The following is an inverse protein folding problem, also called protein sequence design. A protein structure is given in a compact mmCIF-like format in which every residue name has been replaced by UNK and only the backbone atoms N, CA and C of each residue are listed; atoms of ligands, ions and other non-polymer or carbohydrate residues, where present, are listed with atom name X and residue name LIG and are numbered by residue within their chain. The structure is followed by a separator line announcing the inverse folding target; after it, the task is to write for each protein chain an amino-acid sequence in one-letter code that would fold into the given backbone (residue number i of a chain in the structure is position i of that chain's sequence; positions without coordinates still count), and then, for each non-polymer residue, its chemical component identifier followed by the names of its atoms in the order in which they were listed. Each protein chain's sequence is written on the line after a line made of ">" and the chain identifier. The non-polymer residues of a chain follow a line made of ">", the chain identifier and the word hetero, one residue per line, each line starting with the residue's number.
data_IF_751143739724
#
_entry.id   IF_751143739724
#
_cell.length_a   1.000
_cell.length_b   1.000
_cell.length_c   1.000
_cell.angle_alpha   90.00
_cell.angle_beta   90.00
_cell.angle_gamma   90.00
#
_symmetry.space_group_name_H-M   'P 1'
#
loop_
_entity.id
_entity.type
_entity.pdbx_description
1 polymer ?
#
# COMPACT_ATOMS: atom_id res chain seq x y z
N UNK A 1 18.58 -10.67 -65.33
CA UNK A 1 17.66 -10.79 -63.67
C UNK A 1 18.06 -10.86 -62.33
N UNK A 2 17.63 -9.64 -61.60
CA UNK A 2 18.22 -9.72 -60.66
C UNK A 2 17.43 -10.35 -59.42
N UNK A 3 17.49 -11.16 -58.42
CA UNK A 3 16.82 -12.08 -57.76
C UNK A 3 16.48 -11.61 -56.45
N UNK A 4 15.48 -11.26 -56.35
CA UNK A 4 14.53 -10.58 -55.24
C UNK A 4 15.03 -11.27 -53.84
N UNK A 5 15.92 -10.82 -53.24
CA UNK A 5 15.55 -11.17 -51.70
C UNK A 5 14.74 -10.57 -50.78
N UNK A 6 14.20 -11.23 -50.57
CA UNK A 6 12.23 -11.07 -49.48
C UNK A 6 12.79 -10.83 -47.95
N UNK A 7 13.01 -10.15 -47.66
CA UNK A 7 14.42 -10.08 -45.99
C UNK A 7 12.59 -9.51 -45.35
N UNK A 8 11.78 -10.48 -45.11
CA UNK A 8 10.65 -10.31 -44.24
C UNK A 8 11.48 -10.43 -42.83
N UNK A 9 11.89 -9.36 -42.06
CA UNK A 9 11.81 -9.43 -40.95
C UNK A 9 10.72 -9.30 -40.14
N UNK A 10 11.07 -10.59 -39.55
CA UNK A 10 10.73 -11.58 -38.43
C UNK A 10 9.99 -10.17 -37.81
N UNK A 11 8.98 -10.00 -36.75
CA UNK A 11 8.41 -9.01 -35.75
C UNK A 11 8.91 -9.65 -34.57
N UNK A 12 9.43 -8.28 -34.09
CA UNK A 12 10.37 -8.33 -32.80
C UNK A 12 9.40 -8.84 -31.89
N UNK A 13 10.09 -10.27 -30.87
CA UNK A 13 9.57 -11.56 -30.54
C UNK A 13 8.96 -10.48 -29.11
N UNK A 14 8.12 -11.17 -28.76
CA UNK A 14 7.32 -10.46 -27.26
C UNK A 14 8.20 -11.18 -26.33
N UNK A 15 8.80 -10.67 -25.50
CA UNK A 15 9.55 -10.57 -24.33
C UNK A 15 9.04 -11.64 -23.31
N UNK A 16 9.08 -12.82 -23.46
CA UNK A 16 8.46 -13.69 -22.48
C UNK A 16 9.05 -13.39 -20.85
N UNK A 17 8.01 -12.51 -20.32
CA UNK A 17 8.29 -12.83 -18.59
C UNK A 17 8.23 -13.71 -17.80
N UNK A 18 9.20 -13.87 -16.66
CA UNK A 18 9.26 -14.57 -16.06
C UNK A 18 7.92 -15.21 -14.89
N UNK A 19 7.75 -15.96 -14.44
CA UNK A 19 6.40 -15.98 -13.60
C UNK A 19 6.72 -15.00 -12.66
N UNK A 20 7.29 -14.48 -11.51
CA UNK A 20 7.54 -13.47 -11.11
C UNK A 20 6.70 -12.18 -11.88
N UNK A 21 7.51 -11.98 -13.06
CA UNK A 21 7.45 -10.34 -13.24
C UNK A 21 6.10 -10.24 -13.70
N UNK A 22 5.53 -11.54 -13.94
CA UNK A 22 4.15 -12.11 -14.92
C UNK A 22 3.18 -11.68 -13.77
N UNK A 23 3.66 -12.32 -13.08
CA UNK A 23 2.58 -12.11 -11.45
C UNK A 23 2.83 -10.40 -11.36
N UNK A 24 3.71 -9.77 -10.71
CA UNK A 24 4.04 -8.44 -11.01
C UNK A 24 3.50 -7.15 -11.41
N UNK A 25 3.14 -7.71 -12.98
CA UNK A 25 2.84 -6.89 -13.99
C UNK A 25 1.19 -7.06 -13.68
N UNK A 26 0.33 -8.01 -13.43
CA UNK A 26 -0.89 -8.58 -12.78
C UNK A 26 -1.26 -7.61 -12.06
N UNK A 27 -0.47 -7.82 -10.56
CA UNK A 27 -0.62 -6.88 -9.73
C UNK A 27 -0.65 -5.34 -9.78
N UNK A 28 0.46 -4.76 -10.57
CA UNK A 28 0.50 -3.45 -10.90
C UNK A 28 -0.59 -3.09 -12.10
N UNK A 29 -1.09 -3.95 -12.45
CA UNK A 29 -2.65 -3.45 -13.25
C UNK A 29 -3.44 -3.46 -12.20
N UNK A 30 -3.67 -4.06 -11.56
CA UNK A 30 -4.99 -4.68 -10.36
C UNK A 30 -4.73 -2.89 -9.28
N UNK A 31 -2.97 -3.14 -8.47
CA UNK A 31 -2.94 -1.72 -8.04
C UNK A 31 -3.43 -0.47 -8.72
N UNK A 32 -3.07 -0.01 -9.95
CA UNK A 32 -3.75 0.88 -10.63
C UNK A 32 -5.31 1.45 -10.61
N UNK A 33 -5.94 -0.14 -11.21
CA UNK A 33 -7.16 -0.04 -11.12
C UNK A 33 -7.89 -0.12 -10.17
N UNK A 34 -7.75 -0.49 -8.49
CA UNK A 34 -8.11 -0.54 -7.00
C UNK A 34 -7.77 1.12 -6.87
N UNK A 35 -6.98 2.14 -7.01
CA UNK A 35 -6.88 4.02 -7.11
C UNK A 35 -7.93 4.28 -7.85
N UNK A 36 -8.18 3.84 -8.82
CA UNK A 36 -9.69 4.34 -9.67
C UNK A 36 -10.68 4.06 -9.28
N UNK A 37 -11.14 2.87 -8.64
CA UNK A 37 -12.33 2.43 -8.51
C UNK A 37 -12.27 1.86 -7.26
N UNK A 38 -13.87 1.16 -6.43
CA UNK A 38 -13.51 0.07 -4.98
C UNK A 38 -13.27 -1.03 -5.80
N UNK A 39 -12.49 -1.48 -5.29
CA UNK A 39 -11.89 -2.96 -4.95
C UNK A 39 -12.96 -3.57 -5.36
N UNK A 40 -13.90 -3.70 -5.23
CA UNK A 40 -15.72 -4.47 -5.26
C UNK A 40 -15.74 -4.55 -6.75
N UNK A 41 -15.51 -3.71 -7.85
CA UNK A 41 -15.79 -3.25 -9.10
C UNK A 41 -14.45 -3.49 -10.11
N UNK A 42 -13.34 -4.74 -9.39
CA UNK A 42 -12.02 -4.74 -10.44
C UNK A 42 -12.93 -6.29 -10.70
N UNK A 43 -12.65 -6.04 -12.22
CA UNK A 43 -13.09 -6.91 -13.44
C UNK A 43 -11.54 -7.92 -13.38
N UNK A 44 -11.81 -9.16 -13.29
CA UNK A 44 -10.36 -9.76 -13.65
C UNK A 44 -10.25 -9.67 -15.32
N UNK A 45 -11.50 -9.53 -16.05
CA UNK A 45 -11.32 -9.83 -17.53
C UNK A 45 -10.53 -8.43 -18.23
N UNK A 46 -10.74 -7.26 -17.07
CA UNK A 46 -10.26 -5.68 -17.79
C UNK A 46 -8.65 -5.96 -17.41
N UNK A 47 -8.68 -6.41 -15.86
CA UNK A 47 -7.20 -6.85 -15.99
C UNK A 47 -6.09 -8.05 -16.55
N UNK A 48 -7.24 -9.15 -17.28
CA UNK A 48 -6.68 -9.99 -18.01
C UNK A 48 -5.76 -9.34 -19.72
N UNK A 49 -7.21 -8.70 -20.05
CA UNK A 49 -7.00 -8.19 -21.24
C UNK A 49 -6.10 -6.77 -21.29
N UNK A 50 -5.98 -6.11 -20.34
CA UNK A 50 -4.79 -5.05 -20.19
C UNK A 50 -3.18 -5.70 -19.97
N UNK A 51 -3.37 -6.52 -19.52
CA UNK A 51 -2.20 -7.23 -19.26
C UNK A 51 -1.96 -8.05 -20.33
N UNK A 52 -2.59 -8.05 -21.78
CA UNK A 52 -2.29 -9.27 -22.89
C UNK A 52 -2.64 -10.72 -23.08
N UNK A 53 -3.24 -11.20 -21.55
CA UNK A 53 -3.11 -12.82 -21.28
C UNK A 53 -4.02 -13.17 -21.78
N UNK A 54 -4.33 -14.35 -21.36
CA UNK A 54 -5.64 -15.61 -21.36
C UNK A 54 -6.29 -15.09 -19.78
N UNK A 55 -7.83 -15.16 -20.01
CA UNK A 55 -8.29 -15.21 -18.33
C UNK A 55 -7.51 -16.41 -17.61
N UNK A 56 -7.47 -17.90 -18.09
CA UNK A 56 -6.82 -18.87 -17.50
C UNK A 56 -5.34 -18.74 -17.00
N UNK A 57 -4.72 -17.79 -17.78
CA UNK A 57 -3.32 -17.50 -17.31
C UNK A 57 -3.48 -16.65 -15.73
N UNK A 58 -4.12 -15.83 -15.59
CA UNK A 58 -4.65 -14.67 -14.73
C UNK A 58 -4.91 -15.73 -13.24
N UNK A 59 -6.09 -16.68 -13.68
CA UNK A 59 -6.58 -17.62 -12.89
C UNK A 59 -4.96 -18.85 -12.54
N UNK A 60 -4.14 -19.21 -13.33
CA UNK A 60 -3.46 -19.81 -12.78
C UNK A 60 -2.32 -19.32 -11.58
N UNK A 61 -2.43 -17.85 -11.65
CA UNK A 61 -1.71 -16.87 -10.61
C UNK A 61 -2.02 -16.59 -9.43
N UNK A 62 -3.58 -16.22 -9.76
CA UNK A 62 -4.94 -16.12 -8.64
C UNK A 62 -5.86 -17.07 -8.55
N UNK A 63 -5.82 -17.55 -8.38
CA UNK A 63 -7.28 -19.19 -8.68
C UNK A 63 -8.30 -18.92 -8.29
N UNK A 64 -8.53 -17.28 -7.48
CA UNK A 64 -9.93 -16.66 -7.06
C UNK A 64 -9.70 -15.34 -7.61
N UNK A 65 -10.98 -14.79 -7.68
CA UNK A 65 -11.24 -13.18 -7.22
C UNK A 65 -10.60 -12.87 -6.14
N UNK A 66 -11.04 -13.25 -5.15
CA UNK A 66 -10.66 -12.89 -4.05
C UNK A 66 -9.23 -12.97 -3.46
N UNK A 67 -8.29 -14.07 -4.26
CA UNK A 67 -6.89 -14.33 -4.03
C UNK A 67 -5.92 -12.96 -4.84
N UNK A 68 -6.70 -12.89 -5.81
CA UNK A 68 -6.47 -11.18 -6.81
C UNK A 68 -6.03 -10.11 -5.90
N UNK A 69 -7.82 -9.70 -5.23
CA UNK A 69 -8.23 -8.85 -4.52
C UNK A 69 -7.05 -8.44 -3.06
N UNK A 70 -6.81 -9.87 -2.64
CA UNK A 70 -6.07 -9.98 -1.40
C UNK A 70 -4.94 -9.32 -2.25
N UNK A 71 -4.10 -10.17 -2.87
CA UNK A 71 -2.37 -10.13 -3.25
C UNK A 71 -2.56 -8.17 -3.67
N UNK A 72 -3.45 -7.84 -4.42
CA UNK A 72 -3.99 -6.28 -4.50
C UNK A 72 -3.89 -5.20 -3.82
N UNK A 73 -4.44 -5.64 -2.34
CA UNK A 73 -4.47 -5.23 -1.47
C UNK A 73 -3.42 -4.88 -0.28
N UNK A 74 -2.69 -6.56 -0.60
CA UNK A 74 -1.42 -6.62 0.32
C UNK A 74 -0.46 -5.37 -0.21
N UNK A 75 -0.46 -5.63 -1.67
CA UNK A 75 0.71 -4.43 -2.29
C UNK A 75 0.07 -3.53 -2.15
N UNK A 76 -0.86 -2.88 -2.33
CA UNK A 76 -0.96 -1.21 -1.72
C UNK A 76 -0.55 -1.22 -0.45
N UNK A 77 -0.58 -2.04 0.63
CA UNK A 77 0.00 -1.98 2.20
C UNK A 77 1.07 -1.63 2.19
N UNK A 78 2.09 -2.40 0.89
CA UNK A 78 3.46 -2.73 1.07
C UNK A 78 4.21 -1.51 0.21
N UNK A 79 3.42 -0.63 -0.91
CA UNK A 79 3.29 0.49 -1.32
C UNK A 79 3.57 1.49 -0.29
N UNK A 80 2.39 1.96 0.50
CA UNK A 80 2.39 2.64 1.43
C UNK A 80 3.79 2.86 2.30
N UNK A 81 3.71 1.28 3.24
CA UNK A 81 4.85 1.12 4.30
C UNK A 81 6.01 1.74 3.00
N UNK A 82 6.18 1.26 1.90
CA UNK A 82 7.72 1.81 1.38
C UNK A 82 7.71 3.64 1.30
N UNK A 83 6.46 3.96 0.81
CA UNK A 83 6.13 5.84 0.98
C UNK A 83 6.41 6.07 2.19
N UNK A 84 5.99 6.04 3.34
CA UNK A 84 6.41 6.51 4.43
C UNK A 84 7.38 5.88 5.05
N UNK A 85 8.00 5.43 5.33
CA UNK A 85 9.35 5.01 5.29
C UNK A 85 10.65 6.03 5.46
N UNK A 86 11.41 6.49 6.54
CA UNK A 86 12.33 7.22 6.38
C UNK A 86 13.78 7.64 5.74
N UNK A 87 13.95 8.36 5.03
CA UNK A 87 15.28 8.48 4.46
C UNK A 87 16.40 7.62 5.27
N UNK A 88 17.23 7.16 4.12
CA UNK A 88 18.77 6.10 4.72
C UNK A 88 19.27 7.42 5.94
N UNK A 89 19.86 6.99 6.31
CA UNK A 89 20.70 7.36 7.52
C UNK A 89 19.92 8.25 8.43
N UNK A 90 18.74 8.73 8.71
CA UNK A 90 17.73 9.84 9.13
C UNK A 90 17.68 8.50 10.48
N UNK A 91 17.12 8.86 11.86
CA UNK A 91 17.07 8.21 13.04
C UNK A 91 16.20 9.12 14.11
N UNK A 92 15.76 8.18 15.08
CA UNK A 92 15.42 9.13 16.51
C UNK A 92 14.26 10.10 15.59
N UNK A 93 13.83 11.42 16.52
CA UNK A 93 12.87 12.13 16.25
C UNK A 93 12.77 12.45 14.95
N UNK A 94 13.83 12.51 14.52
CA UNK A 94 13.56 12.99 13.01
C UNK A 94 13.24 12.30 11.78
N UNK A 95 13.52 10.63 12.07
CA UNK A 95 12.80 9.72 11.26
C UNK A 95 10.88 9.29 11.65
N UNK A 96 11.36 9.58 12.88
CA UNK A 96 9.35 9.59 13.21
C UNK A 96 8.86 11.02 13.07
N UNK A 97 9.59 11.97 12.61
CA UNK A 97 8.99 13.02 11.85
C UNK A 97 8.63 13.27 10.43
N UNK A 98 9.65 12.77 9.28
CA UNK A 98 9.80 12.36 8.31
C UNK A 98 8.37 11.15 8.13
N UNK A 99 8.57 10.26 9.15
CA UNK A 99 7.48 9.34 8.82
C UNK A 99 6.17 9.71 8.96
N UNK A 100 5.94 10.40 10.55
CA UNK A 100 4.37 11.17 9.91
C UNK A 100 4.22 12.26 9.08
N UNK A 101 4.56 13.06 9.07
CA UNK A 101 4.51 13.80 7.16
C UNK A 101 4.37 12.67 6.01
N UNK A 102 5.23 11.95 6.03
CA UNK A 102 4.75 10.91 4.68
C UNK A 102 3.40 10.35 4.61
N UNK A 103 3.25 10.09 5.95
CA UNK A 103 2.18 9.30 6.32
C UNK A 103 0.69 10.26 6.68
N UNK A 104 0.53 11.25 7.01
CA UNK A 104 -0.23 11.90 6.99
C UNK A 104 -0.28 12.73 5.74
N UNK A 105 0.57 13.28 4.52
CA UNK A 105 0.30 13.38 3.19
C UNK A 105 -0.14 12.42 2.67
N UNK A 106 0.21 10.89 2.54
CA UNK A 106 -0.08 9.95 1.89
C UNK A 106 -2.18 9.77 2.12
N UNK A 107 -2.03 9.67 3.17
CA UNK A 107 -3.84 9.97 3.57
C UNK A 107 -4.39 10.91 3.30
N UNK A 108 -3.83 12.66 3.20
CA UNK A 108 -4.70 13.62 2.88
C UNK A 108 -4.90 13.60 1.15
N UNK A 109 -3.82 12.66 0.75
CA UNK A 109 -4.02 13.32 -0.85
C UNK A 109 -4.88 12.01 -1.71
N UNK A 110 -4.64 10.97 -1.25
CA UNK A 110 -5.13 10.13 -1.50
C UNK A 110 -6.78 9.01 -0.41
N UNK A 111 -6.91 9.97 0.19
CA UNK A 111 -8.30 9.77 1.33
C UNK A 111 -9.14 8.76 0.71
N UNK A 112 -9.94 9.10 -0.28
CA UNK A 112 -10.40 7.64 -0.81
C UNK A 112 -10.01 6.70 -0.87
N UNK A 113 -8.79 6.75 -1.45
CA UNK A 113 -7.91 5.10 -1.95
C UNK A 113 -7.42 4.33 0.04
N UNK A 114 -7.32 5.44 1.11
CA UNK A 114 -6.41 4.91 2.00
C UNK A 114 -8.14 4.49 2.73
N UNK A 115 -9.40 4.96 2.80
CA UNK A 115 -9.96 4.29 3.24
C UNK A 115 -10.90 3.13 2.80
N UNK A 116 -10.64 2.90 1.09
CA UNK A 116 -10.87 1.37 0.90
C UNK A 116 -10.04 1.01 0.53
N UNK A 117 -8.69 1.25 1.16
CA UNK A 117 -7.43 -0.07 1.47
C UNK A 117 -7.95 -0.31 3.23
N UNK A 118 -8.66 0.19 3.43
CA UNK A 118 -8.28 0.31 5.57
C UNK A 118 -9.63 -0.43 5.91
N UNK A 119 -10.83 -0.05 5.43
CA UNK A 119 -12.10 -0.12 5.88
C UNK A 119 -12.61 -0.91 4.59
N UNK A 120 -12.44 -1.07 3.06
CA UNK A 120 -13.43 -1.06 2.43
C UNK A 120 -13.55 -2.88 2.10
N UNK A 121 -12.85 -3.73 3.14
CA UNK A 121 -13.00 -5.24 3.01
C UNK A 121 -14.65 -5.49 3.63
N UNK A 122 -15.31 -4.63 3.76
CA UNK A 122 -16.99 -4.67 4.45
C UNK A 122 -17.87 -5.36 3.78
N UNK A 123 -17.50 -5.67 2.85
CA UNK A 123 -18.23 -6.07 1.15
C UNK A 123 -18.73 -7.30 1.10
N UNK A 124 -19.58 -8.28 0.68
CA UNK A 124 -19.90 -9.80 0.77
C UNK A 124 -18.73 -10.51 0.82
N UNK A 125 -17.57 -10.41 0.35
CA UNK A 125 -16.42 -11.24 0.27
C UNK A 125 -15.50 -11.14 2.09
N UNK A 126 -16.51 -10.28 2.76
CA UNK A 126 -15.84 -10.03 4.25
C UNK A 126 -15.98 -11.33 4.88
N UNK A 127 -16.42 -12.74 4.45
CA UNK A 127 -16.44 -14.13 5.04
C UNK A 127 -14.46 -14.41 4.66
N UNK A 128 -13.58 -13.49 4.84
CA UNK A 128 -12.41 -13.83 4.85
C UNK A 128 -12.23 -13.22 6.30
N UNK A 129 -11.66 -14.49 7.30
CA UNK A 129 -11.73 -14.29 8.51
C UNK A 129 -10.89 -13.23 9.33
N UNK A 130 -10.55 -11.80 8.89
CA UNK A 130 -10.61 -10.80 9.62
C UNK A 130 -11.10 -9.77 8.93
N UNK A 131 -11.77 -8.83 8.44
CA UNK A 131 -11.92 -7.44 7.80
C UNK A 131 -10.96 -6.48 8.15
N UNK A 132 -9.94 -6.40 9.53
CA UNK A 132 -9.16 -5.96 10.16
C UNK A 132 -7.54 -6.21 10.06
N UNK A 133 -7.74 -7.30 9.26
CA UNK A 133 -6.53 -7.80 8.81
C UNK A 133 -5.67 -6.89 8.30
N UNK A 134 -5.84 -6.02 6.54
CA UNK A 134 -5.06 -4.70 6.44
C UNK A 134 -4.86 -4.08 6.85
N UNK A 135 -5.77 -2.98 8.26
CA UNK A 135 -5.76 -2.39 8.95
C UNK A 135 -4.30 -2.40 9.99
N UNK A 136 -5.01 -3.62 10.46
CA UNK A 136 -3.84 -4.30 11.87
C UNK A 136 -2.37 -4.32 10.72
N UNK A 137 -2.81 -5.04 9.97
CA UNK A 137 -1.07 -5.32 9.43
C UNK A 137 0.01 -4.21 8.56
N UNK A 138 -0.94 -2.79 8.50
CA UNK A 138 -1.00 -1.56 8.03
C UNK A 138 0.51 -0.78 9.22
N UNK A 139 -1.18 -0.95 10.48
CA UNK A 139 -0.69 0.28 11.51
C UNK A 139 0.47 -0.75 12.18
N UNK A 140 0.51 -2.14 11.73
CA UNK A 140 2.08 -2.79 12.92
C UNK A 140 3.48 -2.68 12.11
N UNK A 141 3.01 -2.17 10.66
CA UNK A 141 3.59 -1.98 10.04
C UNK A 141 4.41 -0.97 10.05
N UNK A 142 3.92 0.06 10.59
CA UNK A 142 4.17 1.87 10.55
C UNK A 142 5.08 1.54 12.03
N UNK A 143 4.47 0.70 12.69
CA UNK A 143 4.71 1.22 13.91
C UNK A 143 6.23 0.15 14.15
N UNK A 144 6.32 -0.66 13.11
CA UNK A 144 7.95 -1.49 13.45
C UNK A 144 8.70 -0.29 13.21
N UNK A 145 8.00 0.81 12.36
CA UNK A 145 9.27 1.65 11.68
C UNK A 145 9.25 2.59 12.65
N UNK A 146 8.01 2.98 13.76
CA UNK A 146 8.53 3.88 14.67
C UNK A 146 9.35 3.17 15.84
N UNK A 147 9.62 1.81 15.74
CA UNK A 147 10.15 1.14 17.03
C UNK A 147 11.60 1.01 16.39
N UNK A 148 11.96 1.20 14.70
CA UNK A 148 13.41 1.22 14.59
C UNK A 148 13.79 2.20 14.93
N UNK A 149 12.88 3.74 14.71
CA UNK A 149 13.57 4.73 14.57
C UNK A 149 13.99 5.48 16.17
N UNK A 150 13.37 4.78 17.00
CA UNK A 150 12.95 5.61 18.21
C UNK A 150 13.19 4.15 19.49
N UNK A 151 14.38 3.38 19.26
CA UNK A 151 14.99 2.02 20.06
C UNK A 151 14.57 2.46 21.28
N UNK A 152 13.88 1.11 21.85
CA UNK A 152 13.69 1.14 23.47
C UNK A 152 12.16 1.69 23.60
N UNK A 153 11.12 2.36 22.68
CA UNK A 153 9.98 2.81 22.80
C UNK A 153 8.71 1.55 23.08
N UNK A 154 8.17 1.35 23.89
CA UNK A 154 7.16 0.42 23.94
C UNK A 154 6.44 0.31 22.45
N UNK A 155 6.36 -0.79 21.87
CA UNK A 155 5.66 -1.22 20.98
C UNK A 155 3.92 -1.09 20.94
N UNK A 156 3.41 -1.16 22.20
CA UNK A 156 1.58 -0.65 22.31
C UNK A 156 1.92 0.43 22.23
N UNK A 157 2.81 1.53 22.48
CA UNK A 157 2.99 2.84 22.36
C UNK A 157 3.10 3.05 20.74
N UNK A 158 3.61 2.73 20.21
CA UNK A 158 3.85 3.00 19.32
C UNK A 158 2.78 2.61 18.09
N UNK A 159 2.07 1.56 18.88
CA UNK A 159 0.93 0.93 17.57
C UNK A 159 -0.56 2.13 18.19
N UNK A 160 -0.77 2.27 19.29
CA UNK A 160 -1.19 3.44 19.55
C UNK A 160 -1.33 4.59 18.61
N UNK A 161 -0.41 5.07 18.74
CA UNK A 161 0.25 6.33 18.23
C UNK A 161 0.03 6.66 16.80
N UNK A 162 0.14 5.32 15.81
CA UNK A 162 0.05 5.35 14.66
C UNK A 162 -1.66 5.19 14.56
N UNK A 163 -2.84 4.95 14.83
CA UNK A 163 -3.91 4.74 15.07
C UNK A 163 -4.59 6.43 15.43
N UNK A 164 -3.74 6.95 16.38
CA UNK A 164 -4.11 8.14 16.54
C UNK A 164 -3.84 8.95 15.47
N UNK A 165 -2.25 9.35 14.68
CA UNK A 165 -1.88 9.77 13.50
C UNK A 165 -3.03 9.00 12.23
N UNK A 166 -3.20 8.57 12.22
CA UNK A 166 -3.74 8.03 11.44
C UNK A 166 -5.57 8.55 11.18
N UNK A 167 -6.04 8.74 12.65
CA UNK A 167 -7.47 9.45 13.00
C UNK A 167 -7.57 10.72 12.88
N UNK A 168 -6.47 11.33 13.09
CA UNK A 168 -6.04 12.91 13.14
C UNK A 168 -6.20 13.20 11.57
N UNK A 169 -5.17 12.43 10.56
CA UNK A 169 -5.00 12.65 9.40
C UNK A 169 -6.37 12.50 8.23
N UNK A 170 -7.07 11.69 8.99
CA UNK A 170 -8.63 10.78 7.78
C UNK A 170 -9.43 12.33 8.35
N UNK A 171 -9.38 13.12 8.84
CA UNK A 171 -10.36 13.72 9.74
C UNK A 171 -9.94 15.83 9.33
N UNK A 172 -8.77 15.59 8.32
CA UNK A 172 -7.61 16.51 7.31
C UNK A 172 -9.04 17.02 6.56
N UNK A 173 -8.71 18.36 6.23
CA UNK A 173 -9.84 18.70 5.08
C UNK A 173 -8.77 18.50 3.40
N UNK A 174 -8.93 18.04 2.51
CA UNK A 174 -8.22 17.99 0.95
C UNK A 174 -7.35 19.12 1.15
N UNK A 175 -5.70 19.02 0.91
CA UNK A 175 -5.12 20.21 0.69
C UNK A 175 -4.43 20.41 2.07
N UNK A 176 -4.40 19.84 2.74
CA UNK A 176 -4.12 20.44 4.43
C UNK A 176 -2.11 19.80 4.29
N UNK A 177 -1.55 20.86 4.38
CA UNK A 177 -0.34 20.46 4.73
C UNK A 177 0.02 19.69 5.88
N UNK A 178 0.94 18.34 5.49
CA UNK A 178 1.21 17.27 6.65
C UNK A 178 2.12 17.78 7.96
N UNK A 179 3.12 18.91 7.57
CA UNK A 179 3.81 19.18 8.52
C UNK A 179 3.42 19.37 9.46
N UNK A 180 2.05 20.29 10.12
CA UNK A 180 1.87 21.09 11.17
C UNK A 180 1.77 19.92 12.14
N UNK A 181 0.40 18.90 11.00
CA UNK A 181 0.45 17.64 11.57
C UNK A 181 1.08 16.70 12.22
N UNK A 182 1.71 16.93 10.96
CA UNK A 182 3.33 15.67 11.75
C UNK A 182 4.09 16.40 13.20
N UNK A 183 3.79 17.59 12.93
CA UNK A 183 4.80 18.44 14.47
C UNK A 183 3.83 17.86 15.59
N UNK A 184 2.62 18.10 15.54
CA UNK A 184 1.04 17.79 16.46
C UNK A 184 1.51 16.31 16.94
N UNK A 185 1.58 15.24 15.60
CA UNK A 185 1.67 13.87 15.99
C UNK A 185 3.04 13.74 16.79
N UNK A 186 4.32 14.10 16.21
CA UNK A 186 5.26 13.49 17.52
C UNK A 186 5.32 14.31 18.62
N UNK A 187 4.38 15.48 18.89
CA UNK A 187 4.29 15.91 20.39
C UNK A 187 3.33 14.65 21.21
N UNK A 188 2.31 14.21 20.64
CA UNK A 188 1.60 13.41 21.06
C UNK A 188 2.17 11.99 21.55
N UNK A 189 3.45 11.52 20.39
CA UNK A 189 4.16 10.10 20.53
C UNK A 189 4.98 10.38 22.34
N UNK A 190 5.40 11.77 22.49
CA UNK A 190 6.14 12.08 23.58
C UNK A 190 5.68 11.83 24.79
N UNK A 191 3.95 12.31 24.63
CA UNK A 191 2.87 12.07 25.61
C UNK A 191 2.37 10.74 26.21
N UNK A 192 2.39 10.46 24.75
CA UNK A 192 1.88 8.93 25.17
C UNK A 192 3.06 8.26 25.63
N UNK A 193 4.34 8.24 25.34
CA UNK A 193 5.10 7.61 25.91
C UNK A 193 5.39 7.81 27.60
N UNK A 194 5.06 9.21 28.01
CA UNK A 194 5.34 9.37 29.01
C UNK A 194 4.16 8.81 30.47
N UNK A 195 3.15 8.51 29.65
CA UNK A 195 1.99 7.86 30.45
C UNK A 195 2.36 6.85 30.27
N UNK A 196 2.90 5.83 29.51
CA UNK A 196 3.36 4.57 29.43
C UNK A 196 4.51 4.27 30.76
N UNK A 197 4.92 5.15 30.89
CA UNK A 197 6.32 4.73 31.80
C UNK A 197 6.01 5.10 33.24
N UNK A 198 4.33 5.45 33.54
CA UNK A 198 4.38 5.78 35.04
C UNK A 198 3.20 4.27 35.55
N UNK A 199 3.63 3.98 36.83
CA UNK A 199 3.03 2.75 37.58
C UNK A 199 2.01 2.71 37.53
#
# INVERSE_FOLDING_TARGET
>A
MPSRDDHTASPPGRVRLSPDERRRQLLGIGLRKFVERPAMDLSLDEVATEAGVSRGLLFHYFPTKAAFHEAVVAAAGRRVLRTVRPDPGVAGEAAVRQLAERFIAQIVRRHDFYLALVYGQSGPLADLDDPGATATSLRSGIADLVCRALPGIDPRVAHAWVAYAEDRALQLPPGTEAETEAAHCVAALGALSALALRP
#
